data_IF_380580391075
#
_entry.id   IF_380580391075
#
_cell.length_a   1.000
_cell.length_b   1.000
_cell.length_c   1.000
_cell.angle_alpha   90.00
_cell.angle_beta   90.00
_cell.angle_gamma   90.00
#
_symmetry.space_group_name_H-M   'P 1'
#
loop_
_entity.id
_entity.type
_entity.pdbx_description
1 polymer ?
#
# COMPACT_ATOMS: atom_id res chain seq x y z
N UNK A 1 16.67 -6.99 -15.84
CA UNK A 1 15.97 -5.61 -16.79
C UNK A 1 15.67 -5.10 -15.86
N UNK A 2 16.31 -4.01 -16.06
CA UNK A 2 16.80 -2.57 -14.79
C UNK A 2 15.27 -1.98 -15.14
N UNK A 3 14.36 -1.89 -14.04
CA UNK A 3 13.19 -1.55 -13.54
C UNK A 3 12.75 0.06 -13.90
N UNK A 4 12.91 0.40 -14.92
CA UNK A 4 13.04 2.09 -15.43
C UNK A 4 11.97 2.60 -14.84
N UNK A 5 11.80 3.92 -14.20
CA UNK A 5 10.39 4.36 -13.62
C UNK A 5 10.26 5.41 -14.70
N UNK A 6 9.03 4.69 -15.44
CA UNK A 6 7.84 5.65 -16.12
C UNK A 6 8.41 7.47 -15.99
N UNK A 7 7.99 7.80 -16.97
CA UNK A 7 8.00 9.52 -17.16
C UNK A 7 6.64 9.93 -16.23
N UNK A 8 5.49 9.48 -15.49
CA UNK A 8 4.63 10.02 -14.54
C UNK A 8 5.49 9.49 -13.22
N UNK A 9 6.08 8.96 -13.02
CA UNK A 9 6.35 8.31 -11.58
C UNK A 9 7.72 9.41 -11.40
N UNK A 10 8.33 9.54 -12.34
CA UNK A 10 9.63 10.73 -12.39
C UNK A 10 8.84 11.70 -12.19
N UNK A 11 7.89 12.58 -12.82
CA UNK A 11 7.48 13.52 -12.13
C UNK A 11 6.52 13.92 -11.11
N UNK A 12 6.04 12.40 -10.53
CA UNK A 12 5.07 12.77 -9.32
C UNK A 12 6.57 12.67 -8.25
N UNK A 13 7.23 11.85 -7.93
CA UNK A 13 8.59 11.93 -7.65
C UNK A 13 9.46 13.76 -7.29
N UNK A 14 9.30 14.06 -8.40
CA UNK A 14 10.04 15.64 -8.30
C UNK A 14 8.98 16.35 -7.64
N UNK A 15 7.97 16.03 -7.91
CA UNK A 15 6.92 16.96 -7.31
C UNK A 15 6.82 16.79 -5.54
N UNK A 16 7.15 15.68 -5.67
CA UNK A 16 7.21 14.86 -3.85
C UNK A 16 8.53 15.51 -3.22
N UNK A 17 9.31 15.48 -4.01
CA UNK A 17 10.78 15.76 -2.93
C UNK A 17 10.82 17.54 -3.44
N UNK A 18 10.33 18.19 -4.09
CA UNK A 18 10.14 19.76 -4.76
C UNK A 18 11.73 20.15 -5.80
N UNK A 19 11.93 18.84 -6.40
CA UNK A 19 13.47 19.08 -6.76
C UNK A 19 13.30 18.32 -8.16
N UNK A 20 14.27 19.09 -9.18
CA UNK A 20 14.22 18.44 -11.10
C UNK A 20 15.02 17.12 -10.97
N UNK A 21 16.02 17.01 -10.10
CA UNK A 21 16.96 15.67 -10.19
C UNK A 21 16.75 15.12 -8.39
N UNK A 22 16.95 13.65 -8.91
CA UNK A 22 16.79 12.85 -7.49
C UNK A 22 17.86 11.66 -7.55
N UNK A 23 18.25 10.90 -6.58
CA UNK A 23 18.67 9.74 -6.05
C UNK A 23 17.83 8.69 -5.66
N UNK A 24 18.13 7.93 -5.93
CA UNK A 24 17.34 6.36 -5.26
C UNK A 24 17.45 6.74 -3.82
N UNK A 25 18.42 6.53 -3.21
CA UNK A 25 18.87 7.42 -1.81
C UNK A 25 17.46 8.26 -1.29
N UNK A 26 17.69 9.21 -1.88
CA UNK A 26 16.47 10.04 -1.37
C UNK A 26 15.00 10.40 -1.73
N UNK A 27 14.63 9.15 -2.63
CA UNK A 27 13.43 8.66 -2.48
C UNK A 27 13.68 7.23 -1.22
N UNK A 28 13.85 6.87 -1.47
CA UNK A 28 13.88 5.57 -0.77
C UNK A 28 13.38 6.40 1.15
N UNK A 29 14.54 7.38 1.46
CA UNK A 29 14.11 8.23 2.35
C UNK A 29 12.76 9.18 2.29
N UNK A 30 12.37 8.57 1.49
CA UNK A 30 10.38 9.49 1.81
C UNK A 30 9.66 8.56 2.50
N UNK A 31 8.95 9.47 3.63
CA UNK A 31 7.38 9.18 4.16
C UNK A 31 6.81 8.44 3.47
N UNK A 32 6.21 6.88 3.69
CA UNK A 32 5.25 6.69 2.91
C UNK A 32 3.91 7.33 3.04
N UNK A 33 3.56 7.98 3.93
CA UNK A 33 2.18 8.85 3.58
C UNK A 33 2.64 10.33 2.42
N UNK A 34 3.80 10.44 2.69
CA UNK A 34 4.49 11.85 1.44
C UNK A 34 3.98 11.12 0.00
N UNK A 35 4.38 9.89 -0.03
CA UNK A 35 4.37 8.81 -1.38
C UNK A 35 3.02 8.33 -1.77
N UNK A 36 2.34 8.18 -0.76
CA UNK A 36 1.01 7.71 -1.13
C UNK A 36 0.02 8.80 -1.23
N UNK A 37 0.06 10.07 -0.92
CA UNK A 37 -0.61 11.10 -1.06
C UNK A 37 -0.05 11.92 -2.33
N UNK A 38 1.09 11.53 -3.10
CA UNK A 38 1.25 12.27 -4.34
C UNK A 38 0.19 11.76 -5.48
N UNK A 39 -0.02 13.01 -6.12
CA UNK A 39 -0.80 13.04 -6.96
C UNK A 39 0.01 12.41 -8.07
N UNK A 40 -0.99 11.11 -8.61
CA UNK A 40 -0.52 10.22 -9.89
C UNK A 40 0.52 9.26 -9.04
N UNK A 41 0.86 8.91 -7.91
CA UNK A 41 1.20 7.77 -7.74
C UNK A 41 0.36 6.54 -6.36
N UNK A 42 -0.33 5.54 -7.41
CA UNK A 42 -1.06 4.83 -7.04
C UNK A 42 -0.81 3.45 -6.68
N UNK A 43 -1.28 2.42 -5.94
CA UNK A 43 -0.58 1.60 -4.87
C UNK A 43 0.39 0.62 -6.48
N UNK A 44 -0.04 0.15 -7.65
CA UNK A 44 0.86 -0.37 -8.55
C UNK A 44 1.73 0.61 -8.88
N UNK A 45 2.33 1.89 -8.82
CA UNK A 45 2.58 2.58 -9.32
C UNK A 45 3.83 3.07 -8.00
N UNK A 46 3.31 2.97 -6.69
CA UNK A 46 4.36 2.41 -5.50
C UNK A 46 5.10 0.82 -5.58
N UNK A 47 4.34 0.20 -5.77
CA UNK A 47 5.02 -0.94 -6.17
C UNK A 47 6.40 -0.85 -7.27
N UNK A 48 6.02 -0.62 -8.00
CA UNK A 48 6.68 -0.59 -9.35
C UNK A 48 8.10 0.68 -9.07
N UNK A 49 7.75 1.58 -8.02
CA UNK A 49 8.92 2.63 -7.15
C UNK A 49 9.86 1.42 -6.22
N UNK A 50 8.88 0.88 -5.56
CA UNK A 50 9.75 -0.04 -4.63
C UNK A 50 10.43 -1.15 -5.58
N UNK A 51 10.01 -1.63 -6.54
CA UNK A 51 10.75 -2.31 -7.09
C UNK A 51 12.43 -2.02 -7.43
N UNK A 52 11.94 -0.81 -8.05
CA UNK A 52 13.56 -0.12 -8.74
C UNK A 52 14.12 0.30 -7.56
N UNK A 53 13.79 0.36 -6.60
CA UNK A 53 14.60 1.14 -5.23
C UNK A 53 15.44 -0.34 -4.70
N UNK A 54 14.77 -1.55 -4.80
CA UNK A 54 15.52 -2.72 -4.05
C UNK A 54 16.75 -3.07 -5.77
N UNK A 55 16.11 -2.85 -6.89
CA UNK A 55 17.27 -3.00 -7.74
C UNK A 55 18.68 -1.80 -7.72
N UNK A 56 18.11 -0.98 -7.03
CA UNK A 56 19.29 0.16 -6.96
C UNK A 56 19.83 -0.12 -5.65
N UNK A 57 19.74 -1.18 -4.81
CA UNK A 57 19.97 -1.60 -3.31
C UNK A 57 19.53 -0.60 -2.29
N UNK A 58 18.66 0.02 -2.46
CA UNK A 58 18.09 0.58 -1.51
C UNK A 58 16.73 0.55 -0.33
N UNK A 59 16.99 0.04 0.46
CA UNK A 59 15.96 -0.94 1.37
C UNK A 59 14.73 0.14 1.77
N UNK A 60 13.93 0.19 1.41
CA UNK A 60 12.13 0.61 1.79
C UNK A 60 11.36 -0.06 2.96
N UNK A 61 12.20 -0.57 3.92
CA UNK A 61 11.57 -0.94 4.75
C UNK A 61 10.16 -0.57 5.82
N UNK A 62 10.20 0.86 5.49
CA UNK A 62 9.99 1.98 6.07
C UNK A 62 8.67 2.37 5.57
N UNK A 63 8.67 1.70 3.87
CA UNK A 63 7.29 1.62 3.21
C UNK A 63 6.25 0.55 3.44
N UNK A 64 6.87 -0.29 4.22
CA UNK A 64 5.99 -1.41 5.02
C UNK A 64 4.81 -0.92 6.19
N UNK A 65 4.14 -0.10 5.58
CA UNK A 65 2.46 -0.51 6.41
C UNK A 65 1.92 1.10 6.13
N UNK A 66 0.83 0.34 5.20
CA UNK A 66 -0.64 0.07 5.29
C UNK A 66 -1.37 -0.53 4.32
N UNK A 67 -1.53 -1.78 4.48
CA UNK A 67 -1.85 -2.58 3.33
C UNK A 67 -3.44 -2.21 3.01
N UNK A 68 -3.46 -1.53 1.55
CA UNK A 68 -4.90 -1.07 1.30
C UNK A 68 -5.42 -2.17 1.58
N UNK A 69 -4.88 -3.51 1.26
CA UNK A 69 -5.59 -5.02 1.49
C UNK A 69 -6.02 -5.16 2.90
N UNK A 70 -5.15 -4.94 4.19
CA UNK A 70 -5.20 -4.84 5.40
C UNK A 70 -6.73 -3.93 6.10
N UNK A 71 -6.71 -2.90 5.81
CA UNK A 71 -7.71 -1.60 5.83
C UNK A 71 -9.31 -2.44 5.12
N UNK A 72 -9.27 -3.24 3.88
CA UNK A 72 -10.39 -3.61 3.23
C UNK A 72 -11.26 -4.84 4.09
N UNK A 73 -9.95 -5.51 4.37
CA UNK A 73 -10.10 -6.89 5.44
C UNK A 73 -10.41 -6.92 6.76
N UNK A 74 -9.90 -5.67 7.20
CA UNK A 74 -10.17 -5.18 8.86
C UNK A 74 -11.78 -4.58 8.55
N UNK A 75 -12.06 -3.74 7.74
CA UNK A 75 -13.50 -3.57 7.41
C UNK A 75 -14.70 -4.65 7.11
N UNK A 76 -13.86 -5.68 6.64
CA UNK A 76 -14.16 -6.90 6.03
C UNK A 76 -15.11 -7.47 6.94
N UNK A 77 -13.32 -7.76 7.93
CA UNK A 77 -14.08 -8.77 9.22
C UNK A 77 -14.96 -7.57 9.96
N UNK A 78 -14.94 -6.55 10.49
CA UNK A 78 -16.00 -5.92 11.25
C UNK A 78 -17.44 -5.73 10.39
N UNK A 79 -17.47 -5.57 9.36
CA UNK A 79 -18.77 -6.29 8.60
C UNK A 79 -19.44 -7.21 8.96
N UNK A 80 -18.49 -8.68 8.82
CA UNK A 80 -19.00 -9.84 9.22
C UNK A 80 -19.12 -10.57 10.50
N UNK A 81 -18.68 -9.67 11.72
CA UNK A 81 -18.74 -9.71 12.98
C UNK A 81 -20.29 -9.07 13.62
N UNK A 82 -20.46 -7.67 13.02
CA UNK A 82 -21.92 -7.28 12.91
C UNK A 82 -22.86 -7.91 12.44
N UNK A 83 -22.28 -8.84 11.39
CA UNK A 83 -23.63 -9.44 10.39
C UNK A 83 -24.06 -11.23 11.78
N UNK A 84 -22.78 -11.56 12.13
CA UNK A 84 -22.72 -12.84 13.33
C UNK A 84 -23.74 -11.80 14.35
N UNK A 85 -23.08 -11.25 14.74
CA UNK A 85 -23.75 -11.02 16.54
C UNK A 85 -25.24 -10.26 16.31
N UNK A 86 -25.87 -9.89 14.76
CA UNK A 86 -27.04 -9.68 14.38
C UNK A 86 -28.27 -10.58 14.30
N UNK A 87 -27.68 -11.37 13.87
CA UNK A 87 -27.90 -13.20 14.14
C UNK A 87 -28.22 -14.02 15.05
N UNK A 88 -27.04 -13.54 15.59
CA UNK A 88 -27.12 -14.58 16.76
C UNK A 88 -28.21 -13.83 18.08
N UNK A 89 -28.45 -12.63 17.89
CA UNK A 89 -29.22 -11.63 18.37
C UNK A 89 -30.81 -12.07 18.74
N UNK A 90 -31.17 -12.56 16.95
CA UNK A 90 -32.15 -13.06 16.28
C UNK A 90 -32.23 -14.22 16.46
N UNK A 91 -31.81 -15.29 17.10
CA UNK A 91 -31.89 -16.65 17.83
C UNK A 91 -31.12 -17.95 16.94
N UNK A 92 -30.53 -17.35 15.68
CA UNK A 92 -29.61 -18.21 15.06
C UNK A 92 -28.08 -17.82 15.49
N UNK A 93 -27.93 -20.04 15.26
CA UNK A 93 -26.50 -19.98 15.85
C UNK A 93 -25.86 -19.87 14.06
N UNK A 94 -24.96 -19.10 14.03
CA UNK A 94 -23.75 -18.98 13.18
C UNK A 94 -22.61 -19.99 13.11
N UNK A 95 -22.67 -20.94 12.16
CA UNK A 95 -21.56 -22.54 12.12
C UNK A 95 -20.42 -21.58 11.10
N UNK A 96 -19.09 -21.25 11.52
CA UNK A 96 -18.06 -21.08 11.06
C UNK A 96 -17.55 -23.01 9.53
N UNK A 97 -17.93 -22.54 8.80
CA UNK A 97 -17.42 -23.64 8.14
C UNK A 97 -16.22 -24.22 8.71
N UNK A 98 -15.94 -25.20 8.55
CA UNK A 98 -14.76 -25.87 8.87
C UNK A 98 -13.64 -26.03 7.39
N UNK A 99 -12.62 -25.00 7.57
CA UNK A 99 -11.48 -25.46 7.16
C UNK A 99 -11.07 -26.90 7.05
N UNK A 100 -11.53 -27.87 5.79
CA UNK A 100 -10.80 -28.58 5.59
C UNK A 100 -9.54 -28.71 4.08
#
# INVERSE_FOLDING_TARGET
>A
MSAALTTRQINAIRAALGKHSFTPLEVAQLDYHVIRHTQGLGPKSIAGIRQWLLEAGQAVGHWQHDDCHSQRERRRAQRIAQAIALLERHGYSVIEPRKG
#
